data_IF_915872566321
#
_entry.id   IF_915872566321
#
_cell.length_a   1.000
_cell.length_b   1.000
_cell.length_c   1.000
_cell.angle_alpha   90.00
_cell.angle_beta   90.00
_cell.angle_gamma   90.00
#
_symmetry.space_group_name_H-M   'P 1'
#
loop_
_entity.id
_entity.type
_entity.pdbx_description
1 polymer ?
#
# COMPACT_ATOMS: atom_id res chain seq x y z
N UNK A 1 -9.92 -2.90 19.27
CA UNK A 1 -9.11 -3.51 18.98
C UNK A 1 -8.49 -3.23 17.48
N UNK A 2 -8.00 -2.32 17.27
CA UNK A 2 -7.62 -1.63 16.00
C UNK A 2 -6.36 -1.91 15.76
N UNK A 3 -5.30 -2.73 16.06
CA UNK A 3 -4.02 -3.08 15.87
C UNK A 3 -3.78 -3.41 14.49
N UNK A 4 -4.42 -3.82 13.91
CA UNK A 4 -3.89 -4.50 12.38
C UNK A 4 -4.01 -3.40 11.77
N UNK A 5 -4.75 -2.32 11.23
CA UNK A 5 -4.69 -1.39 10.55
C UNK A 5 -3.31 -0.50 10.12
N UNK A 6 -3.37 -0.36 11.42
CA UNK A 6 -2.14 0.41 11.63
C UNK A 6 -1.04 0.02 11.68
N UNK A 7 -0.62 -1.17 11.93
CA UNK A 7 0.05 -2.36 11.54
C UNK A 7 0.04 -2.56 10.22
N UNK A 8 -0.68 -2.59 9.35
CA UNK A 8 -0.85 -2.92 7.96
C UNK A 8 -0.01 -1.86 7.06
N UNK A 9 -0.69 -0.15 7.66
CA UNK A 9 -0.52 0.99 7.35
C UNK A 9 1.02 1.13 7.30
N UNK A 10 1.95 0.25 8.55
CA UNK A 10 3.25 0.67 8.55
C UNK A 10 4.28 0.08 8.06
N UNK A 11 3.08 -1.38 7.66
CA UNK A 11 4.46 -2.41 6.82
C UNK A 11 4.48 -2.12 5.68
N UNK A 12 3.48 -1.79 4.74
CA UNK A 12 3.16 -0.90 3.59
C UNK A 12 3.93 0.16 3.21
N UNK A 13 4.04 1.04 3.91
CA UNK A 13 4.64 2.39 3.73
C UNK A 13 6.22 1.65 4.04
N UNK A 14 6.69 0.51 5.04
CA UNK A 14 7.93 0.33 4.73
C UNK A 14 8.37 -0.50 3.44
N UNK A 15 7.70 -1.00 2.91
CA UNK A 15 7.62 -1.95 1.57
C UNK A 15 7.60 -0.70 0.60
N UNK A 16 7.08 -0.04 0.61
CA UNK A 16 6.96 1.87 0.00
C UNK A 16 8.84 2.31 0.00
N UNK A 17 8.33 2.56 0.95
CA UNK A 17 9.97 3.32 1.21
C UNK A 17 11.24 2.41 0.60
N UNK A 18 10.93 0.84 0.92
CA UNK A 18 12.20 -0.11 0.57
C UNK A 18 12.09 -0.34 -1.30
N UNK A 19 10.65 -0.39 -1.69
CA UNK A 19 11.06 -0.01 -3.18
C UNK A 19 11.00 0.62 -4.03
N UNK A 20 10.32 1.72 -3.29
CA UNK A 20 9.99 3.20 -4.04
C UNK A 20 10.90 4.00 -3.63
N UNK A 21 11.59 5.16 -4.25
CA UNK A 21 12.18 5.94 -3.30
C UNK A 21 11.37 7.32 -3.02
N UNK A 22 10.65 6.96 -1.98
CA UNK A 22 9.72 8.00 -1.28
C UNK A 22 10.03 9.30 -0.54
N UNK A 23 10.08 9.98 -0.80
CA UNK A 23 10.65 11.08 0.28
C UNK A 23 10.18 10.86 1.54
N UNK A 24 11.26 11.57 2.24
CA UNK A 24 10.92 11.48 3.86
C UNK A 24 10.37 12.69 4.58
N UNK A 25 9.06 11.62 4.67
CA UNK A 25 7.86 12.33 5.56
C UNK A 25 6.45 11.82 4.46
N UNK A 26 6.51 11.00 3.80
CA UNK A 26 5.17 10.49 3.06
C UNK A 26 4.71 9.54 4.45
N UNK A 27 3.39 9.78 4.02
CA UNK A 27 2.27 9.19 4.94
C UNK A 27 1.51 8.39 4.80
N UNK A 28 1.01 7.10 5.19
CA UNK A 28 -0.14 6.35 4.85
C UNK A 28 -1.16 7.05 4.43
N UNK A 29 -1.69 7.82 4.36
CA UNK A 29 -2.84 9.06 3.75
C UNK A 29 -2.25 9.74 2.65
N UNK A 30 -0.60 9.73 2.40
CA UNK A 30 -0.42 10.40 1.10
C UNK A 30 -0.76 9.82 -0.08
N UNK A 31 -1.72 10.56 -1.02
CA UNK A 31 -1.95 10.28 -2.23
C UNK A 31 -1.21 9.63 -3.29
N UNK A 32 -1.11 8.47 -3.97
CA UNK A 32 -0.34 7.92 -4.86
C UNK A 32 -0.31 9.07 -6.00
N UNK A 33 -1.06 9.82 -5.92
CA UNK A 33 -0.88 10.91 -7.80
C UNK A 33 0.23 11.87 -7.19
N UNK A 34 0.15 12.15 -5.58
CA UNK A 34 1.38 12.98 -5.09
C UNK A 34 2.87 12.92 -5.13
N UNK A 35 2.59 11.18 -4.67
CA UNK A 35 4.10 9.87 -4.85
C UNK A 35 4.41 10.36 -6.16
N UNK A 36 3.87 10.61 -7.71
CA UNK A 36 3.99 10.34 -8.93
C UNK A 36 3.65 9.00 -9.04
N UNK A 37 3.02 8.24 -8.57
CA UNK A 37 2.86 6.40 -8.68
C UNK A 37 2.07 6.38 -10.28
N UNK A 38 2.98 6.17 -11.49
CA UNK A 38 2.19 6.17 -12.48
C UNK A 38 1.41 4.47 -12.15
N UNK A 39 0.39 3.89 -13.56
CA UNK A 39 0.04 3.05 -14.01
C UNK A 39 1.00 1.74 -13.47
N UNK A 40 2.48 1.82 -14.30
CA UNK A 40 3.84 1.01 -14.19
C UNK A 40 4.06 0.98 -12.92
N UNK A 41 3.95 1.39 -11.63
CA UNK A 41 4.52 1.45 -10.01
C UNK A 41 3.59 1.16 -9.40
N UNK A 42 2.38 1.23 -9.94
CA UNK A 42 1.03 0.72 -9.06
C UNK A 42 1.17 -0.74 -9.67
N UNK A 43 1.12 -1.53 -10.67
CA UNK A 43 1.05 -3.01 -11.22
C UNK A 43 2.86 -3.29 -10.18
N UNK A 44 3.90 -2.59 -10.28
CA UNK A 44 5.22 -3.47 -8.87
C UNK A 44 4.46 -3.31 -7.97
N UNK A 45 4.12 -2.14 -6.92
CA UNK A 45 3.25 -2.40 -6.16
C UNK A 45 2.02 -3.38 -5.65
N UNK A 46 1.43 -4.06 -6.66
CA UNK A 46 0.62 -4.93 -6.28
C UNK A 46 1.64 -6.38 -6.17
N UNK A 47 2.37 -6.30 -7.26
CA UNK A 47 3.07 -7.38 -7.07
C UNK A 47 4.07 -7.56 -5.54
N UNK A 48 4.53 -6.65 -5.49
CA UNK A 48 5.54 -6.18 -4.06
C UNK A 48 4.32 -6.90 -3.02
N UNK A 49 3.10 -5.98 -2.70
CA UNK A 49 2.22 -6.21 -1.87
C UNK A 49 1.39 -7.47 -2.09
N UNK A 50 1.23 -8.84 -3.26
CA UNK A 50 1.23 -10.07 -3.64
C UNK A 50 2.50 -11.01 -2.43
N UNK A 51 3.83 -9.98 -2.82
CA UNK A 51 5.01 -11.12 -2.44
C UNK A 51 4.95 -11.13 -1.23
N UNK A 52 4.63 -9.86 -0.56
CA UNK A 52 4.72 -9.53 1.27
C UNK A 52 3.45 -10.39 1.86
N UNK A 53 2.58 -9.94 1.44
CA UNK A 53 0.96 -10.36 2.36
C UNK A 53 0.41 -11.53 1.73
N UNK A 54 0.41 -11.85 0.37
CA UNK A 54 0.36 -13.20 -0.21
C UNK A 54 -1.06 -12.86 -0.94
N UNK A 55 -1.35 -11.85 -1.19
CA UNK A 55 -2.67 -11.26 -1.45
C UNK A 55 -2.17 -10.32 -3.03
N UNK A 56 -3.27 -10.47 -4.13
CA UNK A 56 -3.09 -10.23 -5.45
C UNK A 56 -3.98 -9.03 -4.94
N UNK A 57 -3.49 -7.80 -5.05
CA UNK A 57 -4.19 -6.34 -5.45
C UNK A 57 -3.78 -5.99 -6.91
N UNK A 58 -4.93 -5.51 -7.66
CA UNK A 58 -4.50 -5.24 -8.88
C UNK A 58 -4.18 -3.68 -9.19
N UNK A 59 -4.02 -3.16 -10.20
CA UNK A 59 -3.89 -1.29 -9.99
C UNK A 59 -4.94 -1.07 -9.92
N UNK A 60 -6.01 -1.21 -10.25
CA UNK A 60 -7.53 -0.63 -10.56
C UNK A 60 -7.93 -0.83 -9.02
N UNK A 61 -7.65 -1.32 -8.17
CA UNK A 61 -8.10 -1.46 -6.73
C UNK A 61 -6.96 -0.68 -6.17
N UNK A 62 -5.88 -0.52 -6.68
CA UNK A 62 -4.78 0.38 -6.17
C UNK A 62 -5.04 2.19 -6.25
N UNK A 63 -5.35 2.15 -7.44
CA UNK A 63 -6.05 3.33 -7.55
C UNK A 63 -7.01 3.79 -7.10
N UNK A 64 -8.01 2.68 -7.09
CA UNK A 64 -9.52 2.76 -5.91
C UNK A 64 -9.04 3.02 -4.85
N UNK A 65 -7.83 2.57 -4.59
CA UNK A 65 -7.31 2.86 -2.83
C UNK A 65 -7.24 4.41 -2.16
N UNK A 66 -5.95 4.39 -3.94
CA UNK A 66 -5.79 5.89 -3.98
C UNK A 66 -4.32 6.24 -2.66
N UNK A 67 -3.92 5.30 -1.64
CA UNK A 67 -3.15 6.02 -0.66
C UNK A 67 -2.84 4.20 -0.12
N UNK A 68 -1.70 4.54 0.43
CA UNK A 68 -1.31 3.60 1.91
C UNK A 68 -2.62 3.13 2.68
N UNK A 69 -3.15 4.13 3.41
CA UNK A 69 -4.06 3.85 4.25
C UNK A 69 -5.12 3.04 3.60
N UNK A 70 -5.84 3.37 2.53
CA UNK A 70 -6.65 2.83 1.73
C UNK A 70 -6.50 1.35 1.04
N UNK A 71 -5.26 0.89 0.72
CA UNK A 71 -4.59 -0.44 0.59
C UNK A 71 -4.87 -0.95 2.23
N UNK A 72 -4.39 -0.67 2.83
CA UNK A 72 -4.13 -1.66 4.16
C UNK A 72 -5.79 -1.38 4.67
N UNK A 73 -6.59 -0.32 4.52
CA UNK A 73 -8.14 -1.01 4.86
C UNK A 73 -8.57 -1.70 3.82
N UNK A 74 -7.93 -2.27 2.66
CA UNK A 74 -8.60 -2.83 1.20
C UNK A 74 -8.23 -4.42 1.96
N UNK A 75 -6.60 -4.39 2.32
CA UNK A 75 -6.13 -5.79 3.14
C UNK A 75 -6.91 -5.91 4.15
N UNK A 76 -7.19 -5.29 5.11
CA UNK A 76 -7.95 -5.74 6.23
C UNK A 76 -9.25 -6.29 6.11
N UNK A 77 -10.15 -5.42 5.08
CA UNK A 77 -11.04 -5.64 4.75
C UNK A 77 -11.05 -7.38 3.95
N UNK A 78 -10.06 -7.48 3.30
CA UNK A 78 -9.58 -9.30 2.84
C UNK A 78 -9.22 -10.32 4.17
N UNK A 79 -9.47 -9.50 5.45
CA UNK A 79 -8.61 -10.77 6.47
C UNK A 79 -7.30 -10.76 6.50
N UNK A 80 -6.12 -9.74 6.20
CA UNK A 80 -4.76 -9.80 6.37
C UNK A 80 -4.39 -9.57 6.99
N UNK A 81 -3.43 -9.85 8.09
CA UNK A 81 -2.79 -9.87 9.49
C UNK A 81 -1.52 -9.54 9.45
N UNK A 82 -1.07 -8.33 10.25
CA UNK A 82 0.75 -8.70 10.23
C UNK A 82 1.35 -8.51 11.53
#
# INVERSE_FOLDING_TARGET
>A
MDTNLAGLERRILEQMHEQFDLPAGTAADTPFEVLDFDSLVLVELGLVLKSAFGVEVEDDELKAAGSASGVAALLASRGVTV
#
